data_IF_874669894137
#
_entry.id   IF_874669894137
#
_cell.length_a   1.000
_cell.length_b   1.000
_cell.length_c   1.000
_cell.angle_alpha   90.00
_cell.angle_beta   90.00
_cell.angle_gamma   90.00
#
_symmetry.space_group_name_H-M   'P 1'
#
loop_
_entity.id
_entity.type
_entity.pdbx_description
1 polymer ?
#
# COMPACT_ATOMS: atom_id res chain seq x y z
N UNK A 1 2.78 11.36 21.88
CA UNK A 1 2.99 11.34 20.12
C UNK A 1 4.31 10.73 19.77
N UNK A 2 3.49 10.09 19.06
CA UNK A 2 5.11 8.78 18.37
C UNK A 2 5.62 8.60 17.26
N UNK A 3 6.63 9.61 17.47
CA UNK A 3 7.39 10.43 16.52
C UNK A 3 7.99 9.42 15.34
N UNK A 4 8.94 8.63 16.23
CA UNK A 4 9.21 7.29 15.28
C UNK A 4 8.56 6.48 14.89
N UNK A 5 7.43 6.02 15.07
CA UNK A 5 6.62 5.38 14.68
C UNK A 5 6.36 6.25 13.57
N UNK A 6 5.53 7.11 13.50
CA UNK A 6 4.89 8.07 12.21
C UNK A 6 6.23 8.35 11.22
N UNK A 7 7.14 8.51 11.72
CA UNK A 7 8.29 8.39 10.63
C UNK A 7 8.82 7.19 9.83
N UNK A 8 8.50 6.55 10.44
CA UNK A 8 9.30 4.73 9.97
C UNK A 8 7.70 4.72 8.79
N UNK A 9 6.51 4.96 9.27
CA UNK A 9 5.33 4.23 8.34
C UNK A 9 5.15 5.88 7.13
N UNK A 10 5.85 6.81 7.42
CA UNK A 10 5.81 7.63 6.04
C UNK A 10 7.20 7.49 5.40
N UNK A 11 8.43 6.64 6.06
CA UNK A 11 9.49 6.68 5.29
C UNK A 11 8.88 4.82 4.38
N UNK A 12 7.88 4.35 4.96
CA UNK A 12 7.71 3.23 4.25
C UNK A 12 6.60 2.98 3.38
N UNK A 13 5.84 4.40 3.65
CA UNK A 13 4.66 4.60 2.57
C UNK A 13 5.18 5.46 1.40
N UNK A 14 6.56 6.29 1.51
CA UNK A 14 7.00 6.68 0.45
C UNK A 14 7.98 5.55 -0.68
N UNK A 15 8.44 4.94 0.14
CA UNK A 15 9.29 3.63 -0.75
C UNK A 15 8.04 2.91 -1.14
N UNK A 16 6.89 2.42 -0.54
CA UNK A 16 5.80 1.77 -1.15
C UNK A 16 4.88 2.40 -2.53
N UNK A 17 5.15 4.01 -2.73
CA UNK A 17 4.93 4.75 -3.85
C UNK A 17 5.97 4.93 -4.88
N UNK A 18 7.43 4.20 -4.59
CA UNK A 18 8.32 4.00 -5.23
C UNK A 18 8.12 3.25 -6.07
N UNK A 19 8.05 1.68 -5.20
CA UNK A 19 7.88 0.49 -5.76
C UNK A 19 6.55 0.43 -6.71
N UNK A 20 5.64 1.02 -6.59
CA UNK A 20 4.90 1.51 -7.90
C UNK A 20 4.38 2.55 -8.77
N UNK A 21 5.65 2.80 -9.09
CA UNK A 21 6.09 3.24 -10.02
C UNK A 21 7.24 3.43 -10.64
N UNK A 22 6.68 3.33 -12.23
CA UNK A 22 7.32 3.17 -13.09
C UNK A 22 8.41 3.54 -13.13
N UNK A 23 10.35 2.85 -12.98
CA UNK A 23 11.54 3.71 -13.40
C UNK A 23 12.20 4.32 -14.41
N UNK A 24 11.13 3.47 -14.94
CA UNK A 24 11.58 3.77 -16.91
C UNK A 24 10.01 4.28 -17.36
N UNK A 25 9.63 5.41 -17.40
CA UNK A 25 8.35 5.83 -18.20
C UNK A 25 8.47 6.12 -19.16
N UNK A 26 7.59 5.23 -20.41
CA UNK A 26 7.88 5.40 -22.23
C UNK A 26 7.50 7.09 -22.01
N UNK A 27 8.35 7.56 -23.25
CA UNK A 27 7.99 8.81 -23.25
C UNK A 27 7.10 8.64 -24.42
N UNK A 28 5.71 9.31 -24.01
CA UNK A 28 4.34 9.01 -25.07
C UNK A 28 5.44 9.14 -26.42
N UNK A 29 4.64 7.92 -27.02
CA UNK A 29 5.16 7.98 -28.38
C UNK A 29 4.86 8.84 -29.91
N UNK A 30 6.10 9.85 -29.48
CA UNK A 30 6.18 10.79 -30.13
C UNK A 30 6.22 10.18 -31.81
N UNK A 31 5.43 10.64 -32.66
CA UNK A 31 4.95 10.80 -33.57
C UNK A 31 4.39 9.17 -34.56
N UNK A 32 3.30 9.13 -34.99
CA UNK A 32 2.75 8.66 -35.89
C UNK A 32 1.29 7.32 -35.33
N UNK A 33 0.41 8.06 -35.72
CA UNK A 33 -0.94 7.36 -36.34
C UNK A 33 -2.36 8.72 -35.48
N UNK A 34 -2.91 8.61 -36.94
CA UNK A 34 -3.88 9.65 -37.30
C UNK A 34 -5.37 8.37 -36.55
N UNK A 35 -6.02 8.48 -35.39
CA UNK A 35 -7.00 8.07 -35.83
C UNK A 35 -8.02 9.01 -34.48
N UNK A 36 -9.22 9.63 -35.02
CA UNK A 36 -9.59 10.77 -33.85
C UNK A 36 -10.97 10.34 -32.79
N UNK A 37 -11.01 8.58 -32.66
CA UNK A 37 -11.89 8.09 -31.95
C UNK A 37 -11.49 7.84 -30.01
N UNK A 38 -10.34 7.57 -30.11
CA UNK A 38 -9.79 7.03 -29.09
C UNK A 38 -9.59 7.59 -27.88
N UNK A 39 -9.69 9.33 -27.85
CA UNK A 39 -9.28 10.04 -26.67
C UNK A 39 -9.77 9.98 -25.40
N UNK A 40 -11.03 9.51 -24.89
CA UNK A 40 -11.71 9.32 -23.84
C UNK A 40 -10.78 7.90 -23.35
N UNK A 41 -10.66 6.83 -23.88
CA UNK A 41 -9.64 5.70 -23.31
C UNK A 41 -8.08 5.93 -23.13
N UNK A 42 -8.13 6.88 -23.88
CA UNK A 42 -5.96 7.18 -23.25
C UNK A 42 -5.97 8.58 -22.42
N UNK A 43 -7.39 9.07 -21.84
CA UNK A 43 -7.60 10.08 -20.47
C UNK A 43 -7.58 8.70 -19.34
N UNK A 44 -8.02 7.83 -19.63
CA UNK A 44 -8.40 6.96 -18.43
C UNK A 44 -6.87 6.44 -18.41
N UNK A 45 -6.32 5.77 -19.41
CA UNK A 45 -4.97 4.75 -19.73
C UNK A 45 -3.90 5.40 -18.57
N UNK A 46 -4.26 6.58 -18.92
CA UNK A 46 -3.26 7.74 -18.38
C UNK A 46 -3.40 8.82 -17.36
N UNK A 47 -4.68 8.66 -16.58
CA UNK A 47 -5.07 9.56 -15.47
C UNK A 47 -4.81 8.71 -14.51
N UNK A 48 -5.56 7.37 -14.65
CA UNK A 48 -5.44 6.16 -13.48
C UNK A 48 -4.63 6.21 -12.71
N UNK A 49 -3.20 5.51 -12.97
CA UNK A 49 -2.15 5.24 -12.45
C UNK A 49 -1.07 6.68 -11.80
N UNK A 50 -1.63 7.91 -12.44
CA UNK A 50 -1.94 9.07 -11.54
C UNK A 50 -2.44 9.58 -10.43
N UNK A 51 -3.94 9.26 -10.70
CA UNK A 51 -4.78 9.55 -9.30
C UNK A 51 -4.81 8.44 -8.31
N UNK A 52 -4.31 7.10 -8.60
CA UNK A 52 -4.17 6.41 -7.81
C UNK A 52 -3.23 6.26 -6.99
N UNK A 53 -1.70 7.01 -7.68
CA UNK A 53 -1.20 7.47 -6.60
C UNK A 53 -1.22 8.20 -6.00
N UNK A 54 -1.50 9.46 -6.12
CA UNK A 54 -2.56 10.87 -5.10
C UNK A 54 -2.67 10.64 -4.15
N UNK A 55 -4.40 9.69 -4.55
CA UNK A 55 -4.88 9.00 -3.46
C UNK A 55 -4.14 8.20 -2.55
N UNK A 56 -3.42 7.30 -2.86
CA UNK A 56 -2.42 6.22 -1.69
C UNK A 56 -1.91 7.42 -1.00
N UNK A 57 -0.87 8.16 -1.48
CA UNK A 57 -0.52 8.94 -0.61
C UNK A 57 -1.32 10.21 0.10
N UNK A 58 -2.34 10.51 -0.09
CA UNK A 58 -2.99 11.02 0.58
C UNK A 58 -3.62 10.11 2.00
N UNK A 59 -4.15 8.64 1.53
CA UNK A 59 -4.21 7.73 2.60
C UNK A 59 -2.58 7.55 3.65
N UNK A 60 -2.17 7.58 3.46
CA UNK A 60 -0.76 7.42 3.85
C UNK A 60 -0.43 8.66 4.82
N UNK A 61 -0.71 9.92 3.91
CA UNK A 61 -0.42 11.16 4.75
C UNK A 61 -1.30 11.26 5.97
N UNK A 62 -2.16 10.81 5.32
CA UNK A 62 -3.45 10.58 6.81
C UNK A 62 -3.49 9.72 7.88
N UNK A 63 -3.01 8.52 7.75
CA UNK A 63 -2.30 7.20 8.48
C UNK A 63 -1.38 7.73 9.18
N UNK A 64 0.00 8.60 8.88
CA UNK A 64 1.00 9.40 9.47
C UNK A 64 0.54 10.20 10.64
N UNK A 65 -0.43 11.03 10.00
CA UNK A 65 -1.11 12.09 11.30
C UNK A 65 -1.71 11.21 11.77
N UNK A 66 -2.60 10.47 12.51
CA UNK A 66 -3.03 9.80 12.86
C UNK A 66 -2.36 9.55 13.65
N UNK A 67 -1.24 8.69 13.32
CA UNK A 67 -0.14 8.39 14.22
C UNK A 67 0.52 8.98 15.32
N UNK A 68 0.58 10.35 14.47
CA UNK A 68 1.45 11.43 15.07
C UNK A 68 0.35 11.86 16.72
N UNK A 69 -0.55 12.07 15.90
CA UNK A 69 -1.77 12.34 16.82
C UNK A 69 -1.62 11.55 17.97
N UNK A 70 -1.60 10.37 17.73
CA UNK A 70 -2.68 8.78 17.89
C UNK A 70 -2.59 8.78 19.77
N UNK A 71 -2.21 9.38 20.92
CA UNK A 71 -2.24 9.34 21.79
C UNK A 71 -3.43 10.91 22.29
N UNK A 72 -3.45 12.15 21.13
CA UNK A 72 -4.44 12.39 21.96
C UNK A 72 -5.88 12.37 21.38
N UNK A 73 -5.94 11.98 20.31
CA UNK A 73 -7.25 11.01 19.68
C UNK A 73 -7.89 10.29 20.73
N UNK A 74 -6.90 9.03 21.45
CA UNK A 74 -6.77 7.73 22.13
C UNK A 74 -7.34 8.84 23.81
N UNK A 75 -6.83 9.53 24.34
CA UNK A 75 -6.96 10.46 25.58
C UNK A 75 -8.32 11.27 25.23
N UNK A 76 -8.81 12.08 24.23
CA UNK A 76 -10.03 12.29 23.78
C UNK A 76 -11.52 11.58 24.05
N UNK A 77 -10.91 10.38 23.44
CA UNK A 77 -12.39 9.21 23.69
C UNK A 77 -12.85 8.96 25.18
N UNK A 78 -12.09 9.33 26.17
CA UNK A 78 -12.39 9.30 27.87
C UNK A 78 -12.84 10.20 28.53
N UNK A 79 -12.45 11.49 27.85
CA UNK A 79 -13.20 12.82 27.78
C UNK A 79 -13.99 13.31 27.04
N UNK A 80 -15.08 13.57 27.23
CA UNK A 80 -15.95 14.26 26.11
C UNK A 80 -15.54 15.95 25.60
N UNK A 81 -14.29 16.17 25.63
CA UNK A 81 -14.22 17.32 24.77
C UNK A 81 -14.16 17.11 23.43
N UNK A 82 -14.99 17.28 22.48
CA UNK A 82 -15.28 16.89 21.09
C UNK A 82 -14.71 17.80 19.98
N UNK A 83 -13.60 18.96 20.32
CA UNK A 83 -13.54 20.29 19.59
C UNK A 83 -12.51 19.93 18.78
N UNK A 84 -11.32 19.29 18.65
CA UNK A 84 -10.41 19.20 17.34
C UNK A 84 -10.69 17.86 16.64
N UNK A 85 -10.99 16.86 17.14
CA UNK A 85 -10.62 15.25 16.81
C UNK A 85 -11.85 15.13 15.78
N UNK A 86 -12.92 15.75 15.43
CA UNK A 86 -13.95 16.13 14.49
C UNK A 86 -13.79 16.13 12.98
N UNK A 87 -12.91 16.74 12.84
CA UNK A 87 -12.44 17.34 11.75
C UNK A 87 -11.74 16.46 10.90
N UNK A 88 -10.59 15.68 11.62
CA UNK A 88 -9.31 15.44 11.72
C UNK A 88 -9.82 13.35 11.57
N UNK A 89 -10.69 13.32 12.61
CA UNK A 89 -11.03 11.79 12.87
C UNK A 89 -12.79 11.77 13.96
N UNK A 90 -13.62 12.02 12.77
CA UNK A 90 -15.12 11.57 13.29
C UNK A 90 -15.14 10.66 14.78
N UNK A 91 -14.88 8.93 14.19
CA UNK A 91 -14.74 7.94 14.93
C UNK A 91 -14.03 7.52 15.40
N UNK A 92 -12.80 7.91 16.14
CA UNK A 92 -11.84 7.84 16.81
C UNK A 92 -11.97 6.23 17.36
N UNK A 93 -12.84 6.07 18.42
CA UNK A 93 -12.97 5.17 19.02
C UNK A 93 -13.17 3.67 17.98
N UNK A 94 -13.28 3.71 16.84
CA UNK A 94 -13.40 2.80 15.47
C UNK A 94 -11.74 2.55 15.43
N UNK A 95 -11.05 2.71 15.61
CA UNK A 95 -9.78 2.68 14.86
C UNK A 95 -8.91 1.85 15.91
N UNK A 96 -8.46 1.21 15.33
CA UNK A 96 -7.81 -0.31 15.83
C UNK A 96 -6.21 0.01 16.49
N UNK A 97 -6.00 0.09 17.88
CA UNK A 97 -4.73 0.60 18.20
C UNK A 97 -3.61 0.46 17.76
N UNK A 98 -3.79 -1.21 17.32
CA UNK A 98 -2.29 -1.90 16.84
C UNK A 98 -1.79 -1.70 15.20
N UNK A 99 -2.69 -0.57 14.97
CA UNK A 99 -2.24 -0.01 13.74
C UNK A 99 -1.52 1.52 13.95
N UNK A 100 -1.58 2.31 14.88
CA UNK A 100 -1.21 3.12 15.50
C UNK A 100 0.01 3.43 16.59
N UNK A 101 0.28 2.38 17.08
CA UNK A 101 1.12 1.86 18.41
C UNK A 101 1.94 1.22 17.81
N UNK A 102 3.31 1.28 18.51
CA UNK A 102 4.34 -0.05 18.39
C UNK A 102 3.79 -1.29 18.66
N UNK A 103 3.62 -2.09 18.35
CA UNK A 103 2.84 -3.51 18.58
C UNK A 103 3.62 -4.42 17.59
N UNK A 104 3.10 -5.86 17.21
CA UNK A 104 3.88 -6.53 17.20
C UNK A 104 2.93 -6.62 15.50
N UNK A 105 1.96 -6.15 15.24
CA UNK A 105 1.17 -5.87 13.79
C UNK A 105 1.79 -4.88 13.20
N UNK A 106 2.15 -3.56 14.03
CA UNK A 106 2.90 -2.10 13.01
C UNK A 106 4.01 -3.07 12.63
N UNK A 107 4.76 -3.37 13.71
CA UNK A 107 6.02 -4.25 13.10
C UNK A 107 6.27 -4.86 12.20
N UNK A 108 5.22 -5.82 12.37
CA UNK A 108 5.79 -7.12 11.07
C UNK A 108 5.07 -6.22 9.62
N UNK A 109 3.96 -5.59 9.58
CA UNK A 109 3.98 -4.73 8.37
C UNK A 109 5.13 -4.17 7.93
N UNK A 110 5.19 -2.95 8.73
CA UNK A 110 7.04 -2.04 8.78
C UNK A 110 7.87 -3.02 7.82
N UNK A 111 8.48 -4.22 8.32
CA UNK A 111 9.38 -5.01 8.39
C UNK A 111 8.67 -5.81 6.76
N UNK A 112 7.76 -6.15 6.38
CA UNK A 112 7.12 -6.48 5.19
C UNK A 112 7.61 -5.38 4.52
N UNK A 113 7.09 -3.88 4.21
CA UNK A 113 7.34 -3.46 3.42
C UNK A 113 8.53 -2.99 3.15
N UNK A 114 9.48 -2.29 4.79
CA UNK A 114 11.07 -2.18 4.26
C UNK A 114 12.02 -3.49 3.17
N UNK A 115 11.31 -4.91 3.37
CA UNK A 115 11.97 -5.87 2.81
C UNK A 115 11.60 -5.76 1.40
N UNK A 116 10.50 -6.09 1.51
CA UNK A 116 10.31 -5.81 0.42
C UNK A 116 10.65 -4.53 -0.88
N UNK A 117 10.61 -3.55 -0.15
CA UNK A 117 11.11 -2.22 -1.13
C UNK A 117 12.54 -2.25 -1.22
N UNK A 118 13.11 -3.02 -0.23
CA UNK A 118 14.67 -3.30 -0.41
C UNK A 118 14.70 -4.55 -1.61
N UNK A 119 14.08 -5.66 -1.53
CA UNK A 119 14.06 -6.17 -3.01
C UNK A 119 13.48 -5.63 -3.89
N UNK A 120 12.68 -4.98 -4.08
CA UNK A 120 12.06 -4.52 -5.54
C UNK A 120 12.67 -3.61 -6.07
N UNK A 121 13.62 -2.34 -5.14
CA UNK A 121 14.38 -1.41 -5.89
C UNK A 121 15.41 -2.01 -6.18
N UNK A 122 16.11 -3.07 -5.77
CA UNK A 122 17.42 -4.20 -5.84
C UNK A 122 17.02 -4.53 -7.54
N UNK A 123 15.41 -4.91 -7.15
CA UNK A 123 15.38 -5.07 -9.05
C UNK A 123 15.34 -4.46 -10.08
N UNK A 124 14.78 -2.97 -9.74
CA UNK A 124 14.35 -2.72 -10.48
C UNK A 124 16.24 -1.54 -10.88
N UNK A 125 17.15 -1.62 -9.70
CA UNK A 125 18.58 -1.06 -10.12
C UNK A 125 19.38 -2.09 -11.24
N UNK A 126 18.82 -3.22 -10.71
CA UNK A 126 19.57 -4.71 -11.79
C UNK A 126 19.07 -4.77 -13.42
N UNK A 127 17.74 -4.43 -13.37
CA UNK A 127 17.39 -4.33 -14.82
C UNK A 127 17.61 -2.85 -15.77
N UNK A 128 17.65 -1.98 -14.56
CA UNK A 128 17.93 -0.87 -15.09
C UNK A 128 16.56 -0.36 -16.37
N UNK A 129 17.07 -0.07 -17.93
CA UNK A 129 16.63 0.63 -18.91
C UNK A 129 15.77 -0.59 -19.05
N UNK A 130 15.84 -2.07 -18.80
CA UNK A 130 15.29 -3.33 -19.50
C UNK A 130 13.77 -3.50 -18.29
N UNK A 131 14.20 -2.89 -17.18
CA UNK A 131 12.76 -3.05 -16.44
C UNK A 131 11.60 -2.53 -16.81
N UNK A 132 10.11 -3.49 -17.15
CA UNK A 132 9.43 -3.00 -17.83
C UNK A 132 7.75 -3.52 -16.92
N UNK A 133 7.28 -2.63 -16.61
CA UNK A 133 5.97 -2.61 -16.06
C UNK A 133 5.01 -4.28 -16.94
N UNK A 134 5.24 -3.85 -18.10
CA UNK A 134 4.72 -4.95 -19.30
C UNK A 134 5.44 -6.15 -19.20
N UNK A 135 5.43 -7.29 -19.63
CA UNK A 135 5.67 -7.96 -20.48
C UNK A 135 6.40 -8.20 -21.47
N UNK A 136 7.70 -7.67 -21.47
CA UNK A 136 8.49 -7.95 -22.54
C UNK A 136 9.83 -8.77 -22.59
N UNK A 137 9.94 -9.62 -23.65
CA UNK A 137 10.95 -10.45 -23.74
C UNK A 137 12.76 -9.85 -23.59
N UNK A 138 12.78 -10.03 -22.45
CA UNK A 138 14.36 -9.43 -21.84
C UNK A 138 15.39 -10.15 -23.14
N UNK A 139 16.03 -9.19 -23.42
CA UNK A 139 17.04 -9.42 -24.56
C UNK A 139 18.23 -9.93 -23.57
N UNK A 140 18.62 -10.10 -22.65
CA UNK A 140 19.78 -10.86 -21.66
C UNK A 140 19.12 -11.56 -20.44
N UNK A 141 19.59 -12.90 -20.32
CA UNK A 141 19.19 -13.31 -18.54
C UNK A 141 19.91 -12.66 -17.82
N UNK A 142 19.14 -12.03 -16.53
CA UNK A 142 20.28 -11.66 -15.68
C UNK A 142 20.41 -12.48 -14.14
N UNK A 143 21.23 -12.66 -13.38
CA UNK A 143 21.82 -14.27 -12.52
C UNK A 143 22.05 -13.48 -11.17
N UNK A 144 22.83 -12.35 -11.23
CA UNK A 144 23.74 -11.89 -10.47
C UNK A 144 22.89 -11.09 -9.17
N UNK A 145 23.52 -10.78 -7.91
CA UNK A 145 22.38 -10.41 -6.80
C UNK A 145 21.20 -10.93 -6.44
N UNK A 146 20.08 -10.20 -6.61
CA UNK A 146 18.92 -10.76 -6.35
C UNK A 146 18.23 -11.63 -6.63
N UNK A 147 18.46 -11.24 -8.03
CA UNK A 147 18.12 -12.46 -9.22
C UNK A 147 18.95 -14.05 -8.33
N UNK A 148 19.73 -14.16 -8.15
CA UNK A 148 20.72 -15.24 -7.74
C UNK A 148 19.36 -16.32 -6.83
N UNK A 149 19.01 -15.43 -6.19
CA UNK A 149 17.74 -16.26 -4.99
C UNK A 149 16.72 -16.69 -5.28
N UNK A 150 15.95 -15.75 -6.09
CA UNK A 150 14.81 -15.57 -6.32
C UNK A 150 14.47 -15.27 -7.90
N UNK A 151 13.66 -16.17 -8.30
CA UNK A 151 13.73 -15.80 -9.76
C UNK A 151 12.56 -14.55 -9.97
N UNK A 152 12.00 -14.03 -9.37
CA UNK A 152 10.99 -12.72 -10.32
C UNK A 152 11.11 -11.75 -8.60
N UNK A 153 12.09 -11.52 -8.16
CA UNK A 153 12.33 -10.66 -7.08
C UNK A 153 11.51 -9.10 -7.48
N UNK A 154 11.58 -8.47 -8.99
CA UNK A 154 10.12 -7.55 -8.68
C UNK A 154 9.12 -7.92 -8.04
N UNK A 155 8.23 -9.02 -8.26
CA UNK A 155 7.13 -9.66 -8.10
C UNK A 155 7.01 -9.87 -6.66
N UNK A 156 8.02 -10.96 -5.97
CA UNK A 156 8.60 -11.10 -4.69
C UNK A 156 8.20 -9.73 -3.21
N UNK A 157 9.33 -8.75 -4.11
CA UNK A 157 8.96 -7.69 -3.29
C UNK A 157 8.04 -6.79 -3.45
N UNK A 158 6.92 -6.43 -4.23
CA UNK A 158 5.55 -5.73 -4.50
C UNK A 158 4.72 -6.66 -3.76
N UNK A 159 4.85 -7.68 -3.97
CA UNK A 159 3.80 -8.52 -2.94
C UNK A 159 4.21 -8.13 -1.41
N UNK A 160 5.52 -8.19 -0.60
CA UNK A 160 5.68 -7.38 0.26
C UNK A 160 5.27 -6.41 0.54
N UNK A 161 5.94 -5.75 -0.17
CA UNK A 161 4.90 -4.44 0.02
C UNK A 161 3.42 -3.99 0.23
N UNK A 162 2.73 -4.74 -0.78
CA UNK A 162 1.30 -4.70 -0.27
C UNK A 162 0.48 -5.19 0.51
N UNK A 163 1.01 -6.59 1.27
CA UNK A 163 0.51 -7.12 1.99
C UNK A 163 1.23 -6.49 3.22
N UNK A 164 2.42 -5.72 3.64
CA UNK A 164 2.21 -4.90 4.44
C UNK A 164 1.81 -3.61 4.51
N UNK A 165 1.02 -3.10 3.31
CA UNK A 165 0.05 -1.42 3.15
C UNK A 165 -0.98 -2.01 3.39
N UNK A 166 -1.37 -3.11 3.38
CA UNK A 166 -2.90 -3.79 3.59
C UNK A 166 -2.66 -3.83 4.78
N UNK A 167 -2.19 -4.84 5.47
CA UNK A 167 -2.16 -5.08 7.33
C UNK A 167 -1.95 -3.58 8.23
N UNK A 168 -1.48 -2.76 6.98
CA UNK A 168 -1.20 -1.58 8.94
C UNK A 168 -1.98 -0.03 7.72
N UNK A 169 -2.14 -0.10 6.48
CA UNK A 169 -1.69 1.36 5.76
C UNK A 169 -3.58 1.29 5.69
N UNK A 170 -3.85 0.55 4.93
CA UNK A 170 -5.37 0.00 3.88
C UNK A 170 -6.08 -0.84 4.21
N UNK A 171 -6.19 -1.14 5.86
CA UNK A 171 -6.93 -1.80 6.61
C UNK A 171 -8.25 -1.20 6.90
N UNK A 172 -9.36 -1.72 7.25
CA UNK A 172 -10.51 -0.82 7.22
C UNK A 172 -10.58 -0.53 8.93
N UNK A 173 -10.38 -0.85 9.76
CA UNK A 173 -10.39 -0.46 11.06
C UNK A 173 -8.97 0.13 11.49
N UNK A 174 -7.89 0.88 9.63
CA UNK A 174 -7.38 1.63 10.19
C UNK A 174 -7.76 3.24 9.97
N UNK A 175 -7.38 4.22 8.71
CA UNK A 175 -8.06 5.32 8.26
C UNK A 175 -9.16 5.19 7.92
N UNK A 176 -9.71 4.39 7.49
CA UNK A 176 -11.12 4.29 6.51
C UNK A 176 -12.05 4.90 8.14
N UNK A 177 -12.11 3.68 9.20
CA UNK A 177 -12.71 3.71 9.89
C UNK A 177 -12.82 4.98 11.00
N UNK A 178 -11.67 5.66 10.64
CA UNK A 178 -11.98 7.04 11.32
C UNK A 178 -13.48 7.80 10.51
N UNK A 179 -13.99 7.72 9.50
CA UNK A 179 -14.61 7.97 8.72
C UNK A 179 -16.14 7.36 8.49
N UNK A 180 -15.81 5.81 9.11
CA UNK A 180 -16.94 5.12 9.57
C UNK A 180 -18.15 5.08 10.78
N UNK A 181 -19.20 5.92 10.60
CA UNK A 181 -20.06 5.54 11.71
C UNK A 181 -20.58 4.20 12.54
N UNK A 182 -20.64 4.52 13.86
CA UNK A 182 -21.26 2.99 14.70
C UNK A 182 -22.19 2.35 14.20
N UNK A 183 -22.84 2.61 12.92
CA UNK A 183 -23.75 2.49 12.66
C UNK A 183 -23.62 1.49 11.26
N UNK A 184 -22.45 2.10 11.01
CA UNK A 184 -21.96 1.37 9.35
C UNK A 184 -22.01 -0.28 9.50
N UNK A 185 -22.50 -0.74 9.15
CA UNK A 185 -22.78 -2.35 9.20
C UNK A 185 -21.64 -2.80 8.43
N UNK A 186 -20.94 -2.44 7.40
CA UNK A 186 -20.14 -2.99 7.07
C UNK A 186 -18.73 -3.21 7.89
N UNK A 187 -18.44 -2.05 8.85
CA UNK A 187 -17.55 -2.09 10.31
C UNK A 187 -18.02 -3.03 11.11
N UNK A 188 -19.04 -3.15 11.62
CA UNK A 188 -19.71 -4.01 12.59
C UNK A 188 -19.56 -5.55 11.88
N UNK A 189 -20.01 -5.86 10.71
CA UNK A 189 -19.86 -7.05 10.40
C UNK A 189 -18.22 -7.71 10.46
N UNK A 190 -17.39 -6.20 9.96
CA UNK A 190 -15.68 -6.99 10.16
C UNK A 190 -15.21 -7.16 11.73
N UNK A 191 -16.24 -6.30 12.12
CA UNK A 191 -15.79 -6.54 14.04
C UNK A 191 -16.04 -7.80 14.36
N UNK A 192 -17.24 -8.56 13.88
CA UNK A 192 -17.35 -10.03 14.01
C UNK A 192 -15.91 -11.17 13.91
N UNK A 193 -15.41 -11.54 14.64
CA UNK A 193 -14.46 -12.49 14.86
C UNK A 193 -14.00 -13.04 13.53
N UNK A 194 -15.18 -14.22 13.41
CA UNK A 194 -15.73 -15.01 12.12
C UNK A 194 -15.25 -14.04 10.71
N UNK A 195 -15.92 -12.88 10.40
CA UNK A 195 -15.78 -12.66 9.03
C UNK A 195 -14.75 -11.74 8.92
N UNK A 196 -13.98 -10.99 10.22
CA UNK A 196 -12.61 -10.64 10.38
C UNK A 196 -11.62 -11.40 10.02
N UNK A 197 -11.75 -12.67 10.38
CA UNK A 197 -10.46 -13.69 10.17
C UNK A 197 -10.77 -14.48 8.76
N UNK A 198 -12.02 -14.36 8.55
CA UNK A 198 -11.67 -15.08 7.04
C UNK A 198 -11.93 -14.11 5.81
N UNK A 199 -12.39 -12.55 6.08
CA UNK A 199 -11.62 -11.81 5.38
C UNK A 199 -10.03 -11.26 5.12
N UNK A 200 -9.28 -11.51 6.48
CA UNK A 200 -7.87 -11.73 6.13
C UNK A 200 -7.55 -12.86 5.98
N UNK A 201 -7.90 -13.85 5.90
CA UNK A 201 -7.41 -14.96 5.97
C UNK A 201 -7.57 -15.32 4.14
N UNK A 202 -8.32 -14.97 3.41
CA UNK A 202 -8.80 -14.71 1.54
C UNK A 202 -7.84 -13.82 1.62
N UNK A 203 -7.45 -12.55 1.84
CA UNK A 203 -6.69 -11.54 1.52
C UNK A 203 -5.10 -12.52 1.32
N UNK A 204 -4.70 -13.61 2.74
CA UNK A 204 -4.10 -13.88 2.53
C UNK A 204 -3.82 -14.93 2.16
N UNK A 205 -4.94 -15.87 2.10
CA UNK A 205 -4.47 -16.92 0.51
C UNK A 205 -4.29 -16.17 -0.62
N UNK A 206 -5.45 -15.16 -0.88
CA UNK A 206 -5.16 -14.65 -2.61
C UNK A 206 -3.85 -13.96 -2.91
N UNK A 207 -3.41 -13.85 -1.61
CA UNK A 207 -2.03 -13.15 -1.80
C UNK A 207 -0.76 -14.20 -1.96
N UNK A 208 -0.82 -15.38 -1.26
CA UNK A 208 -0.30 -16.55 -1.71
C UNK A 208 -0.17 -17.36 -2.85
N UNK A 209 -1.61 -17.42 -2.81
CA UNK A 209 -1.86 -17.96 -4.73
C UNK A 209 -1.01 -16.75 -5.69
N UNK A 210 -1.00 -15.93 -5.97
CA UNK A 210 -0.36 -15.35 -6.38
C UNK A 210 0.89 -15.14 -6.15
N UNK A 211 1.80 -15.75 -5.54
CA UNK A 211 2.99 -16.17 -5.55
C UNK A 211 3.07 -17.43 -6.10
N UNK A 212 2.71 -18.31 -6.06
CA UNK A 212 2.73 -20.22 -6.20
C UNK A 212 1.86 -20.00 -7.55
N UNK A 213 1.13 -19.12 -8.66
CA UNK A 213 0.63 -18.74 -9.47
C UNK A 213 2.41 -18.96 -10.54
N UNK A 214 2.73 -20.44 -10.56
CA UNK A 214 3.79 -20.85 -11.46
C UNK A 214 3.11 -20.04 -12.93
N UNK A 215 3.83 -19.23 -13.83
CA UNK A 215 3.76 -18.81 -15.33
C UNK A 215 4.17 -20.58 -15.62
N UNK A 216 2.83 -21.19 -16.14
CA UNK A 216 2.87 -22.75 -17.06
C UNK A 216 3.38 -22.16 -18.38
N UNK A 217 4.44 -22.41 -19.13
CA UNK A 217 5.04 -22.29 -20.09
C UNK A 217 4.36 -23.30 -21.27
#
# INVERSE_FOLDING_TARGET
>A
MSLSLSLLIAIAGALSVRCTTDPNPKKAASNNENNNENDRIRLLTRSVPTVIRRVASLIIAHHVLLTLFWRGIREQDEHHHHRYSRYICPYGANLNEALFSWTWTSGVALLAIFVGAAVRLSAFHRLGSNFTFHLTAPDRLVTTGVYRFIQHPGYTGQFLVCGGCIGLLLRWDGTPACWMGNDNTLLQLLRVPFFRDAVLGSLAVFFVSMVWLRVVD
#
